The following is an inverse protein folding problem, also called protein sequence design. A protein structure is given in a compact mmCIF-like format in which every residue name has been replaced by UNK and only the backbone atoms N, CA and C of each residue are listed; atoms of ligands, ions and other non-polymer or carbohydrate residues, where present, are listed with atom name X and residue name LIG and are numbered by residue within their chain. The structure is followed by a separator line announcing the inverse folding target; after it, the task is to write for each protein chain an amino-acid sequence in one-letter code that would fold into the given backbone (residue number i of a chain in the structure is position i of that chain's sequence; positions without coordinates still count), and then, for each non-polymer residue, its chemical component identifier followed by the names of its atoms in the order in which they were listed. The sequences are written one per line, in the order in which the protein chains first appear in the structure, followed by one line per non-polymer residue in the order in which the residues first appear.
data_IF_413214669059
#
_entry.id   IF_413214669059
#
_cell.length_a   1.000
_cell.length_b   1.000
_cell.length_c   1.000
_cell.angle_alpha   90.00
_cell.angle_beta   90.00
_cell.angle_gamma   90.00
#
_symmetry.space_group_name_H-M   'P 1'
#
loop_
_entity.id
_entity.type
_entity.pdbx_description
1 polymer ?
#
# COMPACT_ATOMS: atom_id res chain seq x y z
N UNK A 1 -28.19 17.92 -7.22
CA UNK A 1 -26.55 17.73 -7.34
C UNK A 1 -26.38 17.67 -5.53
N UNK A 2 -25.22 16.67 -5.50
CA UNK A 2 -24.29 16.65 -4.11
C UNK A 2 -23.25 15.82 -4.31
N UNK A 3 -22.31 16.58 -4.13
CA UNK A 3 -20.97 16.61 -3.64
C UNK A 3 -20.40 15.34 -3.40
N UNK A 4 -20.12 14.62 -4.39
CA UNK A 4 -19.03 13.03 -3.45
C UNK A 4 -18.28 13.43 -3.75
N UNK A 5 -17.03 13.39 -2.30
CA UNK A 5 -15.75 13.61 -2.14
C UNK A 5 -15.24 12.28 -1.80
N UNK A 6 -14.49 11.81 -3.28
CA UNK A 6 -13.67 11.07 -3.61
C UNK A 6 -11.82 11.48 -2.85
N UNK A 7 -12.52 10.27 -1.83
CA UNK A 7 -11.03 10.49 -0.80
C UNK A 7 -9.52 9.42 -1.08
N UNK A 8 -9.31 9.88 -2.53
CA UNK A 8 -8.05 8.66 -3.19
C UNK A 8 -6.97 9.02 -2.45
N UNK A 9 -6.12 7.86 -1.60
CA UNK A 9 -4.93 7.57 -1.27
C UNK A 9 -4.50 6.06 -1.09
N UNK A 10 -3.51 5.65 -0.89
CA UNK A 10 -3.03 4.41 -1.17
C UNK A 10 -3.30 3.35 -0.03
N UNK A 11 -4.45 3.67 0.11
CA UNK A 11 -4.83 3.28 2.10
C UNK A 11 -5.88 2.50 1.98
N UNK A 12 -5.63 0.94 2.14
CA UNK A 12 -7.61 0.70 1.78
C UNK A 12 -7.81 0.41 3.34
N UNK A 13 -9.38 1.03 3.14
CA UNK A 13 -10.28 0.92 4.13
C UNK A 13 -11.44 0.47 3.54
N UNK A 14 -11.74 -0.74 4.41
CA UNK A 14 -12.80 -1.57 4.04
C UNK A 14 -13.61 -1.18 5.18
N UNK A 15 -15.13 -1.36 5.35
CA UNK A 15 -16.40 -0.80 6.03
C UNK A 15 -16.94 -1.88 6.96
N UNK A 16 -15.95 -2.15 7.87
CA UNK A 16 -16.91 -2.91 8.47
C UNK A 16 -18.08 -2.98 9.48
N UNK A 17 -19.24 -3.66 9.93
CA UNK A 17 -20.22 -3.54 11.17
C UNK A 17 -19.70 -2.35 11.94
N UNK A 18 -20.85 -0.78 12.09
CA UNK A 18 -20.83 0.13 12.70
C UNK A 18 -19.49 0.51 13.45
N UNK A 19 -18.79 1.78 13.06
CA UNK A 19 -17.61 2.47 13.38
C UNK A 19 -16.43 2.20 13.70
N UNK A 20 -16.14 0.88 12.66
CA UNK A 20 -14.47 0.47 13.15
C UNK A 20 -13.68 0.18 11.46
N UNK A 21 -13.01 0.95 11.15
CA UNK A 21 -12.01 1.11 10.11
C UNK A 21 -10.74 0.10 9.99
N UNK A 22 -10.70 -0.97 9.08
CA UNK A 22 -9.86 -1.61 8.82
C UNK A 22 -9.00 -1.00 7.90
N UNK A 23 -7.53 -0.50 8.09
CA UNK A 23 -6.70 0.01 7.42
C UNK A 23 -5.49 -0.63 7.10
N UNK A 24 -5.40 -1.23 5.94
CA UNK A 24 -4.07 -1.78 4.99
C UNK A 24 -2.60 -0.75 4.70
N UNK A 25 -1.17 -0.92 5.73
CA UNK A 25 -0.48 -0.32 4.57
C UNK A 25 0.47 -0.98 4.56
N UNK A 26 0.69 -1.04 2.65
CA UNK A 26 1.61 -1.84 2.15
C UNK A 26 2.81 -1.52 1.27
N UNK A 27 3.71 -2.13 0.72
CA UNK A 27 4.68 -1.84 -0.81
C UNK A 27 4.63 -2.79 -1.25
N UNK A 28 4.74 -2.82 -2.86
CA UNK A 28 4.91 -4.03 -3.85
C UNK A 28 5.64 -3.29 -4.59
N UNK A 29 6.54 -4.64 -5.19
CA UNK A 29 7.76 -4.42 -6.30
C UNK A 29 6.98 -5.30 -7.65
N UNK A 30 7.53 -5.63 -8.70
CA UNK A 30 7.48 -6.27 -9.70
C UNK A 30 7.50 -7.82 -9.66
N UNK A 31 8.05 -7.93 -8.72
CA UNK A 31 7.60 -9.52 -8.49
C UNK A 31 7.49 -10.39 -7.21
N UNK A 32 7.28 -8.94 -5.78
CA UNK A 32 6.51 -9.43 -5.26
C UNK A 32 5.56 -8.24 -3.98
N UNK A 33 4.89 -8.69 -3.24
CA UNK A 33 4.31 -7.66 -2.08
C UNK A 33 6.21 -7.84 -1.23
N UNK A 34 6.15 -6.31 -0.60
CA UNK A 34 7.60 -6.49 -0.32
C UNK A 34 6.97 -6.16 1.21
N UNK A 35 6.29 -5.37 1.78
CA UNK A 35 5.97 -4.80 3.35
C UNK A 35 4.50 -5.02 3.07
N UNK A 36 3.66 -5.16 4.50
CA UNK A 36 2.13 -5.26 4.46
C UNK A 36 1.82 -4.63 6.24
N UNK A 37 1.37 -3.61 6.53
CA UNK A 37 1.00 -3.66 8.28
C UNK A 37 -0.18 -3.85 7.88
N UNK A 38 -1.27 -4.24 9.07
CA UNK A 38 -2.82 -4.01 9.06
C UNK A 38 -2.75 -3.32 10.38
N UNK A 39 -4.04 -2.59 11.25
CA UNK A 39 -4.76 -1.75 11.80
C UNK A 39 -5.94 -1.69 11.72
N UNK A 40 -6.25 -1.63 12.98
CA UNK A 40 -7.30 -0.63 13.49
C UNK A 40 -8.34 0.57 13.75
N UNK A 41 -7.73 1.35 12.79
CA UNK A 41 -7.44 2.87 12.64
C UNK A 41 -6.87 3.55 11.32
N UNK A 42 -6.95 4.74 11.19
CA UNK A 42 -6.97 5.74 10.48
C UNK A 42 -5.16 5.58 10.27
N UNK A 43 -5.17 5.38 9.02
CA UNK A 43 -3.84 5.47 9.13
C UNK A 43 -3.15 6.94 9.58
N UNK A 44 -1.65 7.78 10.36
CA UNK A 44 -1.23 8.59 10.44
C UNK A 44 0.08 8.87 10.14
N UNK A 45 0.67 9.85 10.35
CA UNK A 45 2.29 10.07 10.31
C UNK A 45 2.99 9.01 10.82
N UNK A 46 3.03 8.97 12.09
CA UNK A 46 3.30 7.93 12.97
C UNK A 46 3.23 6.36 12.87
N UNK A 47 1.68 6.08 12.66
CA UNK A 47 2.13 4.83 11.58
C UNK A 47 2.72 4.85 10.93
N UNK A 48 2.72 5.36 9.78
CA UNK A 48 3.65 5.05 8.60
C UNK A 48 4.75 5.33 8.85
N UNK A 49 5.39 6.29 9.62
CA UNK A 49 6.96 5.86 9.94
C UNK A 49 7.15 4.60 10.53
N UNK A 50 6.11 4.37 11.66
CA UNK A 50 6.42 2.75 11.88
C UNK A 50 6.45 1.47 10.51
N UNK A 51 5.67 1.57 10.00
CA UNK A 51 5.49 0.60 8.87
C UNK A 51 6.99 1.00 8.23
N UNK A 52 7.12 2.05 7.94
CA UNK A 52 8.61 2.68 7.02
C UNK A 52 9.63 1.75 8.15
N UNK A 53 9.71 2.15 9.32
CA UNK A 53 10.91 1.45 9.99
C UNK A 53 10.82 -0.03 9.93
N UNK A 54 10.12 -0.68 10.41
CA UNK A 54 9.36 -2.08 10.82
C UNK A 54 9.71 -2.82 10.20
N UNK A 55 8.26 -2.64 8.67
CA UNK A 55 7.95 -3.82 7.87
C UNK A 55 9.05 -3.32 6.25
N UNK A 56 8.79 -2.40 6.09
CA UNK A 56 9.34 -1.66 5.04
C UNK A 56 11.30 -1.96 4.54
N UNK A 57 11.80 -1.20 5.87
CA UNK A 57 13.57 -0.67 5.67
C UNK A 57 13.27 -2.24 5.55
N UNK A 58 13.85 -2.93 6.51
CA UNK A 58 14.14 -4.48 6.77
C UNK A 58 14.33 -5.43 5.12
N UNK A 59 13.35 -4.79 4.23
CA UNK A 59 12.98 -5.94 3.09
C UNK A 59 13.66 -5.04 2.32
N UNK A 60 13.82 -3.95 1.90
CA UNK A 60 14.60 -2.71 0.73
C UNK A 60 15.93 -3.07 0.56
N UNK A 61 16.61 -2.82 -0.27
CA UNK A 61 17.87 -3.49 -1.00
C UNK A 61 18.55 -1.76 -1.66
N UNK A 62 19.96 -1.91 -1.56
CA UNK A 62 20.18 -0.88 -2.19
C UNK A 62 20.46 -0.95 -3.70
N UNK A 63 19.95 0.55 -4.27
CA UNK A 63 19.18 0.95 -5.44
C UNK A 63 17.34 0.60 -5.64
N UNK A 64 16.86 0.53 -4.80
CA UNK A 64 15.37 -0.07 -4.75
C UNK A 64 15.17 1.63 -4.51
N UNK A 65 14.01 1.55 -5.99
CA UNK A 65 13.58 3.29 -5.44
C UNK A 65 12.23 3.03 -4.66
N UNK A 66 12.07 3.58 -4.27
CA UNK A 66 10.75 3.86 -3.01
C UNK A 66 9.39 4.69 -3.87
N UNK A 67 8.90 4.55 -4.91
CA UNK A 67 7.70 5.54 -4.86
C UNK A 67 6.33 5.41 -3.72
N UNK A 68 6.60 6.95 -3.27
CA UNK A 68 4.81 7.31 -2.73
C UNK A 68 4.36 8.31 -3.34
N UNK A 69 2.93 8.41 -3.02
CA UNK A 69 2.17 8.90 -3.17
C UNK A 69 2.51 10.45 -2.54
N UNK A 70 1.14 11.67 -2.79
CA UNK A 70 1.67 12.94 -2.19
C UNK A 70 0.54 13.14 -0.66
N UNK A 71 0.69 11.86 -0.03
CA UNK A 71 -0.18 11.76 1.84
C UNK A 71 0.78 12.73 2.45
N UNK A 72 -0.03 13.55 3.45
CA UNK A 72 0.39 14.27 4.57
C UNK A 72 1.85 13.39 5.42
N UNK A 73 1.01 12.13 5.30
CA UNK A 73 1.32 10.94 6.61
C UNK A 73 2.95 10.84 6.26
N UNK A 74 3.44 10.96 4.99
CA UNK A 74 4.12 10.42 3.64
C UNK A 74 5.66 11.60 4.47
N UNK A 75 5.08 12.59 4.53
CA UNK A 75 6.11 13.73 4.98
C UNK A 75 6.87 14.17 6.51
N UNK A 76 6.59 12.83 7.17
CA UNK A 76 7.61 13.26 8.40
C UNK A 76 9.02 13.61 7.52
N UNK A 77 10.08 14.11 8.09
CA UNK A 77 10.89 14.28 8.17
C UNK A 77 11.82 13.16 8.40
N UNK A 78 11.90 11.98 8.97
CA UNK A 78 12.57 10.86 9.23
C UNK A 78 11.95 9.43 8.10
N UNK A 79 11.31 9.96 7.20
CA UNK A 79 10.30 9.10 6.36
C UNK A 79 12.09 8.82 5.19
N UNK A 80 12.48 9.59 4.87
CA UNK A 80 13.50 9.73 3.60
C UNK A 80 14.61 9.55 3.91
N UNK A 81 15.26 9.58 5.29
CA UNK A 81 16.48 9.52 5.68
C UNK A 81 16.47 7.83 6.20
N UNK A 82 15.92 7.25 7.10
CA UNK A 82 15.26 6.17 7.28
C UNK A 82 15.39 5.20 5.52
N UNK A 83 14.89 5.38 4.49
CA UNK A 83 14.99 4.69 3.14
C UNK A 83 15.76 4.81 2.51
N UNK A 84 16.59 5.91 2.82
CA UNK A 84 17.76 5.92 2.06
C UNK A 84 18.73 5.65 2.91
N UNK A 85 19.19 5.58 4.18
CA UNK A 85 20.14 4.83 4.98
C UNK A 85 20.95 3.54 4.29
N UNK A 86 19.71 3.19 3.96
CA UNK A 86 19.62 1.54 3.35
C UNK A 86 20.73 1.61 1.59
N UNK A 87 20.66 2.96 1.00
CA UNK A 87 21.16 3.04 -0.03
C UNK A 87 19.80 3.00 -1.14
N UNK A 88 18.53 3.24 -1.07
CA UNK A 88 17.54 2.94 -1.54
C UNK A 88 17.44 4.39 -2.35
N UNK A 89 16.38 5.03 -2.65
CA UNK A 89 15.79 6.66 -3.87
C UNK A 89 14.01 6.13 -3.30
N UNK A 90 14.15 7.77 -2.70
CA UNK A 90 12.76 7.97 -2.64
C UNK A 90 12.40 9.05 -4.02
N UNK A 91 11.21 8.90 -4.72
CA UNK A 91 10.41 9.85 -5.46
C UNK A 91 8.60 9.47 -4.49
N UNK A 92 8.69 10.68 -4.54
CA UNK A 92 7.48 11.12 -4.44
C UNK A 92 6.41 11.68 -5.58
N UNK A 93 5.46 10.82 -5.52
CA UNK A 93 4.10 11.69 -6.74
C UNK A 93 3.42 12.73 -6.92
N UNK A 94 3.06 13.25 -7.86
CA UNK A 94 2.43 14.46 -7.80
C UNK A 94 1.01 14.21 -7.67
N UNK A 95 -0.07 15.28 -6.73
CA UNK A 95 -1.09 14.72 -6.45
C UNK A 95 -2.01 14.31 -7.25
N UNK A 96 -1.68 15.01 -8.62
CA UNK A 96 -2.72 14.45 -9.87
C UNK A 96 -2.34 13.09 -10.59
N UNK A 97 -1.31 12.23 -10.18
CA UNK A 97 -0.43 11.24 -10.98
C UNK A 97 -1.25 9.63 -10.01
N UNK A 98 -2.43 9.46 -9.54
CA UNK A 98 -2.78 8.46 -9.52
C UNK A 98 -2.64 7.35 -10.33
N UNK A 99 -2.58 7.50 -11.47
CA UNK A 99 -2.71 6.26 -12.42
C UNK A 99 -0.88 5.90 -12.63
N UNK A 100 -0.18 6.74 -11.94
CA UNK A 100 1.32 6.60 -11.68
C UNK A 100 1.50 5.38 -10.63
N UNK A 101 0.42 4.76 -9.95
CA UNK A 101 1.03 3.90 -8.89
C UNK A 101 0.72 2.83 -8.79
N UNK A 102 1.19 1.87 -9.00
CA UNK A 102 1.09 0.10 -9.45
C UNK A 102 0.43 -0.67 -8.23
N UNK A 103 0.28 -0.09 -6.85
CA UNK A 103 -0.45 -0.52 -6.02
C UNK A 103 -1.62 -0.70 -5.93
N UNK A 104 -2.52 0.72 -6.41
CA UNK A 104 -3.81 0.84 -6.86
C UNK A 104 -4.26 -0.38 -7.07
N UNK A 105 -3.52 -0.33 -7.90
CA UNK A 105 -4.45 -2.14 -8.97
C UNK A 105 -4.59 -2.76 -7.98
N UNK A 106 -2.88 -3.75 -7.05
CA UNK A 106 -3.44 -4.47 -6.29
C UNK A 106 -4.38 -4.39 -4.86
N UNK A 107 -4.34 -2.83 -4.46
CA UNK A 107 -5.40 -3.09 -3.48
C UNK A 107 -6.94 -2.79 -4.38
N UNK A 108 -7.37 -2.70 -5.61
CA UNK A 108 -8.62 -2.86 -6.03
C UNK A 108 -8.64 -4.49 -5.98
N UNK A 109 -7.40 -5.14 -6.58
CA UNK A 109 -8.18 -6.73 -6.41
C UNK A 109 -8.28 -7.24 -4.86
N UNK A 110 -7.40 -6.63 -3.65
CA UNK A 110 -7.58 -7.11 -2.40
C UNK A 110 -8.67 -6.82 -1.82
N UNK A 111 -9.37 -5.72 -2.28
CA UNK A 111 -10.82 -5.02 -2.30
C UNK A 111 -11.53 -5.88 -2.56
N UNK A 112 -11.82 -6.33 -3.59
CA UNK A 112 -12.43 -7.25 -4.45
C UNK A 112 -12.51 -8.67 -3.78
N UNK A 113 -11.21 -9.08 -3.78
CA UNK A 113 -11.12 -10.69 -2.91
C UNK A 113 -11.94 -10.24 -1.37
N UNK A 114 -11.16 -9.84 -0.45
CA UNK A 114 -11.97 -9.39 0.87
C UNK A 114 -13.64 -9.17 0.84
N UNK A 115 -13.96 -8.55 -0.04
CA UNK A 115 -15.75 -8.02 -0.21
C UNK A 115 -16.02 -9.27 -0.52
N UNK A 116 -15.51 -10.22 -1.20
CA UNK A 116 -16.33 -11.56 -1.46
C UNK A 116 -16.20 -12.61 -0.48
N UNK A 117 -15.80 -12.58 0.93
CA UNK A 117 -15.90 -13.22 1.83
C UNK A 117 -16.69 -12.64 2.50
N UNK A 118 -16.77 -11.21 2.47
CA UNK A 118 -17.75 -10.29 3.73
C UNK A 118 -17.09 -10.60 4.93
N UNK A 119 -15.88 -10.65 5.49
CA UNK A 119 -15.13 -10.90 7.07
C UNK A 119 -16.14 -9.87 8.04
N UNK A 120 -16.24 -10.45 8.81
CA UNK A 120 -16.85 -9.58 10.08
C UNK A 120 -16.05 -9.50 11.61
N UNK A 121 -14.61 -10.46 11.28
CA UNK A 121 -13.59 -9.48 12.30
C UNK A 121 -12.28 -9.48 11.99
N UNK A 122 -11.36 -8.43 12.78
CA UNK A 122 -10.03 -8.62 12.08
C UNK A 122 -9.61 -10.07 12.14
N UNK A 123 -9.24 -10.71 12.62
CA UNK A 123 -8.54 -11.91 12.45
C UNK A 123 -8.72 -12.74 11.17
N UNK A 124 -10.37 -12.60 10.73
CA UNK A 124 -10.88 -13.17 9.59
C UNK A 124 -9.97 -12.30 8.28
N UNK A 125 -10.17 -10.55 8.26
CA UNK A 125 -9.05 -10.20 7.71
C UNK A 125 -7.68 -10.37 7.50
N UNK A 126 -7.28 -10.64 8.83
CA UNK A 126 -5.64 -10.82 8.53
C UNK A 126 -5.36 -12.63 8.08
N UNK A 127 -6.39 -13.26 8.38
CA UNK A 127 -6.00 -14.82 7.21
C UNK A 127 -6.70 -14.26 5.98
N UNK A 128 -7.89 -13.39 5.63
CA UNK A 128 -7.36 -13.77 4.13
C UNK A 128 -6.41 -12.80 3.28
N UNK A 129 -6.24 -11.71 4.07
CA UNK A 129 -4.70 -11.47 3.52
C UNK A 129 -3.63 -12.29 3.26
N UNK A 130 -3.42 -13.15 4.17
CA UNK A 130 -2.25 -14.10 4.48
C UNK A 130 -2.73 -15.09 3.04
N UNK A 131 -3.86 -15.66 2.94
CA UNK A 131 -4.26 -16.48 1.54
C UNK A 131 -4.30 -15.53 0.25
N UNK A 132 -4.21 -14.05 0.61
CA UNK A 132 -4.38 -13.48 -0.81
C UNK A 132 -3.07 -13.12 -1.33
N UNK A 133 -1.97 -13.28 -0.01
CA UNK A 133 -0.38 -13.07 -0.31
C UNK A 133 0.40 -14.26 -1.08
N UNK A 134 -0.66 -15.52 -0.39
CA UNK A 134 0.03 -16.80 -0.82
C UNK A 134 -0.72 -17.51 -2.50
N UNK A 135 -2.03 -16.58 -2.65
CA UNK A 135 -2.36 -16.75 -4.32
C UNK A 135 -1.49 -15.16 -5.36
N UNK A 136 -0.75 -14.55 -4.95
CA UNK A 136 0.07 -13.40 -5.61
C UNK A 136 0.75 -14.41 -6.65
N UNK A 137 0.50 -13.66 -8.29
CA UNK A 137 0.83 -14.45 -9.32
C UNK A 137 2.16 -13.01 -9.36
N UNK A 138 3.62 -13.08 -9.62
CA UNK A 138 4.21 -12.31 -9.82
C UNK A 138 4.53 -11.59 -11.33
N UNK A 139 3.31 -12.43 -12.44
CA UNK A 139 3.13 -11.68 -13.61
C UNK A 139 2.17 -10.81 -13.71
N UNK A 140 0.88 -10.71 -12.31
CA UNK A 140 0.07 -9.70 -12.12
C UNK A 140 0.93 -8.67 -11.80
N UNK A 141 1.85 -8.62 -11.20
CA UNK A 141 2.82 -7.67 -10.40
C UNK A 141 3.24 -7.05 -11.67
N UNK A 142 3.71 -7.47 -12.44
CA UNK A 142 4.82 -6.80 -13.87
C UNK A 142 3.26 -6.25 -14.69
N UNK A 143 2.71 -7.00 -14.95
CA UNK A 143 1.19 -5.97 -16.03
C UNK A 143 0.71 -4.84 -15.01
N UNK A 144 0.77 -5.15 -13.64
CA UNK A 144 0.39 -3.98 -13.53
C UNK A 144 1.44 -3.02 -12.89
N UNK A 145 2.59 -2.62 -12.98
CA UNK A 145 3.88 -1.87 -13.56
C UNK A 145 3.41 -1.62 -14.89
N UNK A 146 3.65 -2.51 -15.75
CA UNK A 146 3.17 -2.05 -17.14
C UNK A 146 3.00 -0.89 -17.39
N UNK A 147 1.41 -1.39 -17.15
CA UNK A 147 0.21 -0.63 -17.20
C UNK A 147 0.73 0.66 -16.31
N UNK A 148 0.65 1.14 -15.64
CA UNK A 148 1.59 2.45 -14.93
C UNK A 148 2.66 2.84 -15.59
N UNK A 149 2.91 2.38 -16.63
CA UNK A 149 4.03 3.55 -17.69
C UNK A 149 5.53 2.77 -17.14
N UNK A 150 5.63 1.50 -16.28
CA UNK A 150 7.16 1.21 -15.72
C UNK A 150 7.68 0.53 -16.74
N UNK A 151 8.95 0.25 -17.15
CA UNK A 151 9.32 -0.59 -17.78
C UNK A 151 9.84 -1.82 -16.77
N UNK A 152 9.14 -2.74 -17.28
CA UNK A 152 9.36 -4.40 -16.75
C UNK A 152 10.04 -4.96 -17.46
N UNK A 153 10.88 -5.02 -19.08
CA UNK A 153 11.58 -5.76 -19.37
C UNK A 153 12.92 -5.93 -19.06
#
# INVERSE_FOLDING_TARGET
MPVHKWEQGPTLSIPFIEDHSFTVIGAISIKKVVALMTMNNSMDGIAFELFVEKFLVPNLWSEAVVVMDNLSAHKLDSIVPMIEAVGAKVICLSSYSPDFNPIELWWSQLKSFLRSFTPTTTEMVDKLISVALDLINPQHLRNWFASCCYCTS
#
